data_IF_593194912170
#
_entry.id   IF_593194912170
#
_cell.length_a   1.000
_cell.length_b   1.000
_cell.length_c   1.000
_cell.angle_alpha   90.00
_cell.angle_beta   90.00
_cell.angle_gamma   90.00
#
_symmetry.space_group_name_H-M   'P 1'
#
loop_
_entity.id
_entity.type
_entity.pdbx_description
1 polymer ?
#
# COMPACT_ATOMS: atom_id res chain seq x y z
N UNK A 1 -21.39 19.27 -9.93
CA UNK A 1 -21.63 18.90 -11.59
C UNK A 1 -22.15 17.51 -11.43
N UNK A 2 -23.74 18.36 -12.23
CA UNK A 2 -24.79 17.59 -12.22
C UNK A 2 -23.65 15.80 -13.15
N UNK A 3 -24.24 14.76 -12.40
CA UNK A 3 -23.84 13.66 -13.04
C UNK A 3 -24.62 13.40 -14.47
N UNK A 4 -24.14 13.25 -15.91
CA UNK A 4 -24.98 13.18 -16.99
C UNK A 4 -24.65 11.17 -17.03
N UNK A 5 -25.94 10.82 -17.27
CA UNK A 5 -25.99 9.18 -17.71
C UNK A 5 -24.79 8.92 -18.44
N UNK A 6 -24.35 7.40 -17.79
CA UNK A 6 -23.11 6.45 -18.21
C UNK A 6 -23.33 5.83 -19.57
N UNK A 7 -22.94 6.07 -20.81
CA UNK A 7 -23.29 5.45 -21.73
C UNK A 7 -21.85 4.85 -22.24
N UNK A 8 -21.00 3.31 -21.89
CA UNK A 8 -20.11 3.14 -21.95
C UNK A 8 -19.91 2.07 -22.06
N UNK A 9 -19.59 0.72 -22.36
CA UNK A 9 -19.45 -0.45 -22.44
C UNK A 9 -17.94 -1.19 -22.39
N UNK A 10 -18.04 -2.00 -21.64
CA UNK A 10 -16.74 -2.67 -21.53
C UNK A 10 -16.23 -4.22 -22.44
N UNK A 11 -15.76 -4.27 -22.97
CA UNK A 11 -15.83 -5.66 -24.23
C UNK A 11 -14.99 -6.71 -23.31
N UNK A 12 -15.93 -7.83 -23.49
CA UNK A 12 -14.92 -9.42 -22.78
C UNK A 12 -13.58 -9.30 -22.96
N UNK A 13 -12.61 -8.51 -24.01
CA UNK A 13 -11.33 -8.55 -23.92
C UNK A 13 -10.63 -7.49 -22.98
N UNK A 14 -11.17 -6.57 -23.17
CA UNK A 14 -11.21 -5.70 -21.85
C UNK A 14 -11.10 -5.93 -20.50
N UNK A 15 -11.81 -6.85 -20.05
CA UNK A 15 -12.40 -7.83 -19.28
C UNK A 15 -10.74 -8.21 -18.76
N UNK A 16 -10.53 -9.27 -19.52
CA UNK A 16 -9.89 -10.36 -19.19
C UNK A 16 -7.98 -9.63 -19.51
N UNK A 17 -8.21 -8.66 -20.04
CA UNK A 17 -7.26 -7.91 -19.97
C UNK A 17 -6.93 -6.93 -18.51
N UNK A 18 -7.97 -6.87 -17.99
CA UNK A 18 -8.08 -5.87 -16.89
C UNK A 18 -7.40 -6.89 -15.26
N UNK A 19 -8.72 -8.32 -15.75
CA UNK A 19 -7.82 -9.64 -14.75
C UNK A 19 -6.03 -9.92 -14.98
N UNK A 20 -6.19 -9.88 -16.03
CA UNK A 20 -4.78 -10.53 -16.45
C UNK A 20 -3.36 -9.49 -15.65
N UNK A 21 -3.81 -8.10 -16.28
CA UNK A 21 -3.25 -7.04 -14.97
C UNK A 21 -2.89 -6.75 -13.40
N UNK A 22 -4.28 -8.17 -13.20
CA UNK A 22 -4.48 -7.02 -11.31
C UNK A 22 -3.39 -8.73 -11.38
N UNK A 23 -3.27 -10.12 -11.94
CA UNK A 23 -2.67 -11.03 -11.66
C UNK A 23 -1.14 -10.38 -11.80
N UNK A 24 -0.58 -9.95 -12.88
CA UNK A 24 0.36 -9.25 -12.89
C UNK A 24 1.09 -8.88 -11.34
N UNK A 25 -0.11 -7.62 -11.05
CA UNK A 25 0.59 -7.00 -9.79
C UNK A 25 0.85 -7.63 -8.81
N UNK A 26 -0.16 -8.89 -8.91
CA UNK A 26 -0.45 -9.19 -7.30
C UNK A 26 0.98 -10.09 -7.31
N UNK A 27 1.57 -10.74 -8.65
CA UNK A 27 3.09 -11.42 -8.77
C UNK A 27 3.50 -10.93 -8.34
N UNK A 28 4.03 -9.61 -9.03
CA UNK A 28 5.15 -8.86 -8.53
C UNK A 28 5.51 -8.16 -6.93
N UNK A 29 4.41 -8.24 -6.40
CA UNK A 29 4.64 -8.53 -4.89
C UNK A 29 3.71 -9.84 -4.49
N UNK A 30 4.94 -10.62 -4.51
CA UNK A 30 4.33 -11.55 -3.77
C UNK A 30 4.18 -11.85 -2.01
N UNK A 31 4.99 -10.92 -1.31
CA UNK A 31 5.00 -10.78 -0.32
C UNK A 31 3.21 -10.52 1.08
N UNK A 32 2.46 -9.89 -0.37
CA UNK A 32 1.57 -9.64 0.40
C UNK A 32 0.54 -10.66 1.10
N UNK A 33 0.07 -9.95 2.30
CA UNK A 33 -0.46 -10.98 3.32
C UNK A 33 -2.13 -10.46 3.30
N UNK A 34 -3.01 -11.67 3.53
CA UNK A 34 -4.56 -11.45 4.05
C UNK A 34 -4.42 -11.57 5.21
N UNK A 35 -5.13 -10.47 5.72
CA UNK A 35 -5.28 -10.76 7.44
C UNK A 35 -6.82 -10.73 7.20
N UNK A 36 -7.03 -11.92 8.05
CA UNK A 36 -8.59 -11.20 9.05
C UNK A 36 -9.24 -10.56 9.79
N UNK A 37 -10.62 -10.40 9.77
CA UNK A 37 -10.99 -9.42 10.65
C UNK A 37 -10.38 -8.88 11.86
N UNK A 38 -10.02 -10.51 12.44
CA UNK A 38 -9.30 -10.63 13.87
C UNK A 38 -8.32 -10.16 14.12
N UNK A 39 -7.31 -10.66 13.25
CA UNK A 39 -5.91 -10.39 13.13
C UNK A 39 -6.06 -9.14 12.77
N UNK A 40 -6.57 -7.95 11.74
CA UNK A 40 -6.74 -6.93 11.55
C UNK A 40 -7.07 -6.10 12.76
N UNK A 41 -7.86 -5.86 13.58
CA UNK A 41 -8.14 -5.77 15.41
C UNK A 41 -7.52 -5.16 16.11
N UNK A 42 -6.55 -6.84 16.00
CA UNK A 42 -5.21 -6.84 16.75
C UNK A 42 -4.25 -5.60 16.84
N UNK A 43 -3.76 -5.63 15.35
CA UNK A 43 -2.83 -4.68 14.82
C UNK A 43 -3.06 -3.36 15.21
N UNK A 44 -2.39 -2.64 15.65
CA UNK A 44 -1.78 -1.14 15.32
C UNK A 44 -1.47 -0.76 14.20
N UNK A 45 -2.32 0.10 13.42
CA UNK A 45 -1.76 0.73 12.23
C UNK A 45 -1.07 2.11 12.38
N UNK A 46 0.12 1.39 11.06
CA UNK A 46 1.00 2.42 10.99
C UNK A 46 -0.08 3.67 10.12
N UNK A 47 -0.78 4.76 10.75
CA UNK A 47 -1.35 6.07 9.98
C UNK A 47 -0.50 6.47 9.37
N UNK A 48 -0.38 7.95 8.59
CA UNK A 48 0.38 8.45 7.93
C UNK A 48 1.31 9.55 9.10
N UNK A 49 0.86 9.86 10.12
CA UNK A 49 1.50 10.43 11.11
C UNK A 49 2.30 9.50 11.68
N UNK A 50 2.35 8.49 11.64
CA UNK A 50 3.62 7.55 12.17
C UNK A 50 4.67 6.78 11.34
N UNK A 51 4.01 6.83 10.04
CA UNK A 51 4.81 6.78 8.92
C UNK A 51 6.15 8.33 8.84
N UNK A 52 5.54 9.47 9.16
CA UNK A 52 6.84 10.67 9.13
C UNK A 52 7.65 10.65 10.31
N UNK A 53 6.98 10.34 11.49
CA UNK A 53 7.12 9.53 12.74
C UNK A 53 8.74 8.84 12.57
N UNK A 54 8.68 7.35 11.90
CA UNK A 54 9.68 6.37 11.25
C UNK A 54 10.32 6.64 10.47
N UNK A 55 10.02 7.95 9.70
CA UNK A 55 10.83 8.51 8.96
C UNK A 55 12.43 9.22 10.50
N UNK A 56 11.82 10.33 10.70
CA UNK A 56 13.32 10.47 11.45
C UNK A 56 13.78 9.94 12.60
N UNK A 57 13.23 8.56 12.70
CA UNK A 57 13.76 7.56 13.53
C UNK A 57 14.68 6.82 12.76
N UNK A 58 14.74 6.46 11.33
CA UNK A 58 15.20 5.93 10.53
C UNK A 58 16.61 7.13 10.02
N UNK A 59 16.21 8.16 10.11
CA UNK A 59 17.14 9.14 9.78
C UNK A 59 18.24 9.48 11.14
N UNK A 60 17.77 9.29 12.06
CA UNK A 60 18.78 9.49 13.25
C UNK A 60 19.09 7.77 13.81
N UNK A 61 18.65 6.73 13.65
CA UNK A 61 18.93 5.84 13.25
C UNK A 61 20.39 5.72 12.69
N UNK A 62 20.49 6.09 11.46
CA UNK A 62 21.27 5.62 10.54
C UNK A 62 22.82 7.30 10.71
N UNK A 63 22.47 8.12 11.40
CA UNK A 63 23.28 9.00 11.51
C UNK A 63 23.97 8.97 13.27
N UNK A 64 23.42 8.00 13.70
CA UNK A 64 24.27 7.74 15.15
C UNK A 64 23.96 6.22 15.60
N UNK A 65 24.65 5.71 14.38
CA UNK A 65 24.59 3.79 14.83
C UNK A 65 25.44 3.70 15.88
N UNK A 66 26.71 4.27 16.81
CA UNK A 66 27.26 3.89 17.98
C UNK A 66 26.21 4.15 19.39
N UNK A 67 25.00 4.44 18.96
CA UNK A 67 24.12 5.24 20.67
C UNK A 67 23.32 3.39 20.91
N UNK A 68 23.10 3.35 19.25
CA UNK A 68 22.20 1.62 19.33
C UNK A 68 22.56 0.16 19.57
N UNK A 69 21.88 -0.57 20.13
CA UNK A 69 22.53 -1.85 20.70
C UNK A 69 22.99 -2.32 19.21
N UNK A 70 24.51 -3.46 19.42
CA UNK A 70 24.77 -4.14 18.58
C UNK A 70 24.05 -4.81 17.99
N UNK A 71 23.31 -5.28 18.43
CA UNK A 71 22.33 -6.29 18.03
C UNK A 71 21.31 -5.57 16.77
N UNK A 72 21.29 -4.09 17.09
CA UNK A 72 19.95 -3.41 16.08
C UNK A 72 20.67 -3.32 14.41
N UNK A 73 19.86 -3.73 13.85
CA UNK A 73 19.89 -3.89 12.10
C UNK A 73 19.12 -3.27 11.62
N UNK A 74 20.26 -1.79 11.78
CA UNK A 74 19.31 -0.42 11.71
C UNK A 74 19.22 -0.55 9.44
N UNK A 75 19.70 -1.52 9.04
CA UNK A 75 19.77 -2.12 7.32
C UNK A 75 17.99 -2.26 7.60
N UNK A 76 17.52 -2.68 7.94
CA UNK A 76 16.80 -3.97 8.19
C UNK A 76 15.39 -3.01 8.37
N UNK A 77 15.71 -2.01 9.23
CA UNK A 77 14.82 -0.74 9.74
C UNK A 77 14.16 -0.24 8.27
N UNK A 78 15.59 0.29 7.70
CA UNK A 78 15.71 1.04 6.34
C UNK A 78 14.82 0.50 5.58
N UNK A 79 15.18 -1.07 5.20
CA UNK A 79 14.34 -1.46 3.97
C UNK A 79 12.77 -1.73 4.31
N UNK A 80 12.59 -2.08 5.56
CA UNK A 80 11.46 -2.10 5.77
C UNK A 80 10.31 -0.35 6.00
N UNK A 81 11.01 0.24 6.23
CA UNK A 81 10.70 1.74 6.06
C UNK A 81 10.16 2.02 4.18
N UNK A 82 10.98 1.83 3.52
CA UNK A 82 10.98 2.00 2.25
C UNK A 82 9.93 0.97 1.94
N UNK A 83 10.10 -0.16 2.22
CA UNK A 83 8.56 -0.88 1.42
C UNK A 83 7.59 0.22 2.20
N UNK A 84 7.25 0.29 2.96
CA UNK A 84 6.07 0.36 3.90
C UNK A 84 5.58 1.70 2.75
N UNK A 85 6.84 2.22 2.86
CA UNK A 85 6.47 3.82 1.89
C UNK A 85 6.26 3.34 0.47
N UNK A 86 6.60 2.67 -0.34
CA UNK A 86 5.90 2.38 -1.51
C UNK A 86 4.72 1.38 -1.66
N UNK A 87 4.44 0.81 -0.37
CA UNK A 87 3.16 0.10 -0.27
C UNK A 87 1.65 1.08 0.13
N UNK A 88 2.18 2.30 0.43
CA UNK A 88 1.08 3.24 1.20
C UNK A 88 0.89 4.05 -0.58
N UNK A 89 1.84 4.35 -1.24
CA UNK A 89 1.87 5.24 -2.40
C UNK A 89 0.90 3.95 -3.69
N UNK A 90 0.94 2.77 -3.90
CA UNK A 90 0.43 1.90 -4.64
C UNK A 90 -1.29 1.47 -4.05
N UNK A 91 -1.17 1.42 -2.18
CA UNK A 91 -2.77 1.37 -1.82
C UNK A 91 -3.48 2.73 -2.42
N UNK A 92 -3.12 3.98 -1.85
CA UNK A 92 -4.12 5.19 -2.19
C UNK A 92 -4.39 5.35 -3.75
N UNK A 93 -3.56 4.61 -4.77
CA UNK A 93 -3.82 4.60 -6.41
C UNK A 93 -4.58 3.44 -6.66
N UNK A 94 -4.60 2.48 -5.93
CA UNK A 94 -5.68 1.54 -5.69
C UNK A 94 -7.04 1.80 -5.45
N UNK A 95 -6.68 2.49 -4.25
CA UNK A 95 -7.94 2.92 -3.74
C UNK A 95 -9.05 3.64 -4.50
N UNK A 96 -8.52 4.87 -5.06
CA UNK A 96 -8.96 5.81 -6.44
C UNK A 96 -9.06 5.17 -7.14
N UNK A 97 -8.42 4.04 -7.44
CA UNK A 97 -9.46 3.42 -8.79
C UNK A 97 -10.83 2.78 -7.87
N UNK A 98 -11.07 1.89 -7.25
CA UNK A 98 -11.53 1.11 -6.77
C UNK A 98 -12.89 2.44 -6.20
N UNK A 99 -12.72 3.32 -5.82
CA UNK A 99 -13.80 4.13 -5.40
C UNK A 99 -14.65 4.93 -6.75
N UNK A 100 -13.41 4.98 -7.77
CA UNK A 100 -14.06 5.44 -9.28
C UNK A 100 -15.52 3.94 -9.50
N UNK A 101 -14.71 2.94 -9.26
CA UNK A 101 -15.10 1.82 -9.68
C UNK A 101 -16.37 1.50 -9.22
N UNK A 102 -16.79 1.69 -7.84
CA UNK A 102 -17.52 2.06 -6.57
C UNK A 102 -18.78 3.40 -7.31
N UNK A 103 -18.39 4.34 -7.22
CA UNK A 103 -19.07 5.37 -7.87
C UNK A 103 -20.28 5.09 -9.38
N UNK A 104 -19.29 4.36 -10.20
CA UNK A 104 -19.81 4.16 -11.71
C UNK A 104 -21.05 3.03 -10.95
N UNK A 105 -20.77 2.09 -10.53
CA UNK A 105 -21.91 1.06 -9.84
C UNK A 105 -23.19 1.47 -9.74
N UNK A 106 -23.23 2.77 -8.69
CA UNK A 106 -24.18 3.23 -7.87
C UNK A 106 -25.46 3.98 -9.03
#
# INVERSE_FOLDING_TARGET
>A
MSYQNIAAALSPQDIQEIKAALQKIQQKMPFLVTLSTEERRKLVKMGDKSLAFVNNSVTAAQSNREILPATFEVEELVRDYQLATALTEVLISMQQLTEQVDDTIL
#
